data_IF_144301302292
#
_entry.id   IF_144301302292
#
_cell.length_a   1.000
_cell.length_b   1.000
_cell.length_c   1.000
_cell.angle_alpha   90.00
_cell.angle_beta   90.00
_cell.angle_gamma   90.00
#
_symmetry.space_group_name_H-M   'P 1'
#
loop_
_entity.id
_entity.type
_entity.pdbx_description
1 polymer ?
#
# COMPACT_ATOMS: atom_id res chain seq x y z
N UNK A 1 17.72 12.24 8.31
CA UNK A 1 16.15 12.53 8.46
C UNK A 1 15.81 12.23 6.98
N UNK A 2 16.60 12.24 5.98
CA UNK A 2 15.90 12.43 4.41
C UNK A 2 15.22 10.44 4.02
N UNK A 3 15.52 9.55 4.87
CA UNK A 3 14.84 8.13 4.69
C UNK A 3 13.81 7.93 5.27
N UNK A 4 13.44 8.74 6.44
CA UNK A 4 12.36 8.45 7.34
C UNK A 4 11.00 9.26 6.44
N UNK A 5 10.99 10.23 5.45
CA UNK A 5 10.44 10.71 4.57
C UNK A 5 9.99 9.66 3.45
N UNK A 6 10.86 9.24 3.14
CA UNK A 6 11.40 8.06 1.76
C UNK A 6 9.80 7.17 2.42
N UNK A 7 9.95 5.92 3.84
CA UNK A 7 9.71 5.18 4.25
C UNK A 7 8.12 5.92 4.62
N UNK A 8 8.03 6.90 4.83
CA UNK A 8 6.44 7.52 5.13
C UNK A 8 5.48 7.52 3.77
N UNK A 9 6.02 7.68 2.73
CA UNK A 9 5.62 7.94 1.28
C UNK A 9 5.01 6.60 0.84
N UNK A 10 6.01 5.66 1.19
CA UNK A 10 6.09 3.70 0.76
C UNK A 10 4.88 3.52 1.82
N UNK A 11 4.76 3.87 3.45
CA UNK A 11 3.43 3.22 3.98
C UNK A 11 2.36 4.05 3.20
N UNK A 12 1.93 5.21 3.48
CA UNK A 12 1.18 6.08 3.22
C UNK A 12 0.45 5.62 2.04
N UNK A 13 1.36 5.54 0.80
CA UNK A 13 0.86 5.44 -0.43
C UNK A 13 0.60 3.40 -0.85
N UNK A 14 0.99 2.84 0.10
CA UNK A 14 0.40 1.19 0.31
C UNK A 14 -0.59 0.62 0.69
N UNK A 15 -1.07 2.38 2.02
CA UNK A 15 -2.94 2.46 2.79
C UNK A 15 -3.73 1.87 1.64
N UNK A 16 -4.34 2.29 0.50
CA UNK A 16 -5.68 1.73 -0.06
C UNK A 16 -5.59 0.29 -0.81
N UNK A 17 -4.04 0.03 -0.84
CA UNK A 17 -3.96 -1.51 -1.62
C UNK A 17 -4.46 -1.87 -0.58
N UNK A 18 -3.60 -2.37 0.53
CA UNK A 18 -3.86 -2.88 1.89
C UNK A 18 -5.34 -2.86 2.50
N UNK A 19 -6.08 -2.12 2.25
CA UNK A 19 -7.56 -1.64 2.79
C UNK A 19 -8.09 -2.68 1.80
N UNK A 20 -8.25 -2.62 0.41
CA UNK A 20 -8.68 -3.53 -0.64
C UNK A 20 -8.32 -5.10 -0.10
N UNK A 21 -6.80 -5.50 0.42
CA UNK A 21 -6.43 -7.11 0.75
C UNK A 21 -7.52 -7.21 1.89
N UNK A 22 -7.59 -6.52 2.71
CA UNK A 22 -8.32 -6.80 4.26
C UNK A 22 -9.49 -6.89 4.06
N UNK A 23 -10.53 -6.29 2.89
CA UNK A 23 -12.15 -6.73 2.69
C UNK A 23 -11.85 -8.03 1.41
N UNK A 24 -11.08 -8.06 0.78
CA UNK A 24 -11.12 -8.74 -0.02
C UNK A 24 -10.94 -10.46 0.78
N UNK A 25 -9.84 -10.68 1.57
CA UNK A 25 -9.86 -11.53 2.97
C UNK A 25 -10.58 -11.69 3.97
N UNK A 26 -11.63 -10.81 4.32
CA UNK A 26 -12.99 -11.00 4.63
C UNK A 26 -14.16 -11.42 4.13
N UNK A 27 -14.38 -10.90 2.88
CA UNK A 27 -15.16 -11.40 2.37
C UNK A 27 -14.82 -12.85 1.86
N UNK A 28 -13.78 -13.46 1.47
CA UNK A 28 -13.31 -15.13 1.67
C UNK A 28 -13.55 -15.83 2.19
N UNK A 29 -13.02 -15.58 3.76
CA UNK A 29 -13.11 -15.79 4.91
C UNK A 29 -15.00 -16.43 5.34
N UNK A 30 -15.73 -15.19 5.18
CA UNK A 30 -17.05 -15.84 5.20
C UNK A 30 -17.61 -15.84 3.78
N UNK A 31 -17.11 -16.46 2.74
CA UNK A 31 -17.66 -16.60 1.83
C UNK A 31 -18.45 -15.93 1.38
N UNK A 32 -18.55 -14.54 1.58
CA UNK A 32 -19.31 -13.13 0.59
C UNK A 32 -18.41 -13.06 -1.07
N UNK A 33 -19.96 -12.58 -1.32
CA UNK A 33 -19.47 -12.00 -3.18
C UNK A 33 -18.97 -10.27 -2.48
N UNK A 34 -17.45 -10.05 -3.24
CA UNK A 34 -16.87 -9.07 -3.13
C UNK A 34 -16.60 -8.24 -4.42
N UNK A 35 -17.61 -7.44 -5.05
CA UNK A 35 -17.11 -6.45 -6.28
C UNK A 35 -17.33 -5.04 -6.31
N UNK A 36 -16.90 -4.55 -6.67
CA UNK A 36 -16.39 -2.86 -6.90
C UNK A 36 -18.05 -2.15 -7.89
N UNK A 37 -18.51 -3.11 -8.50
CA UNK A 37 -19.73 -2.31 -9.00
C UNK A 37 -20.80 -2.17 -8.12
N UNK A 38 -21.18 -3.35 -6.96
CA UNK A 38 -22.67 -2.81 -6.01
C UNK A 38 -21.75 -3.37 -4.38
N UNK A 39 -22.75 -2.80 -3.76
CA UNK A 39 -22.63 -3.73 -2.19
C UNK A 39 -23.70 -4.82 -2.33
N UNK A 40 -22.77 -5.91 -1.77
CA UNK A 40 -23.47 -7.17 -1.29
C UNK A 40 -23.49 -7.51 0.20
N UNK A 41 -24.72 -8.07 0.34
CA UNK A 41 -24.84 -8.30 1.83
C UNK A 41 -24.05 -9.24 2.38
N UNK A 42 -23.22 -8.79 3.58
CA UNK A 42 -22.09 -9.73 3.88
C UNK A 42 -22.83 -9.91 5.52
N UNK A 43 -23.38 -11.27 5.89
CA UNK A 43 -23.32 -11.30 7.30
C UNK A 43 -22.14 -11.81 7.82
N UNK A 44 -21.46 -11.09 8.92
CA UNK A 44 -20.51 -11.46 9.96
C UNK A 44 -20.99 -11.46 11.22
N UNK A 45 -21.00 -12.09 11.93
CA UNK A 45 -21.31 -12.63 13.56
C UNK A 45 -23.10 -11.73 13.52
N UNK A 46 -24.04 -12.07 12.93
CA UNK A 46 -24.86 -11.24 12.87
C UNK A 46 -25.57 -10.06 12.37
N UNK A 47 -24.12 -9.08 11.61
CA UNK A 47 -24.08 -7.91 11.58
C UNK A 47 -23.78 -8.05 10.08
N UNK A 48 -24.24 -7.13 9.07
CA UNK A 48 -24.32 -6.97 7.96
C UNK A 48 -22.88 -5.55 7.20
N UNK A 49 -22.20 -5.84 6.78
CA UNK A 49 -20.72 -5.44 7.10
C UNK A 49 -20.65 -5.24 5.26
N UNK A 50 -21.43 -5.24 4.64
CA UNK A 50 -21.27 -5.38 3.06
C UNK A 50 -20.85 -4.10 2.39
N UNK A 51 -21.40 -3.09 3.12
CA UNK A 51 -21.41 -1.52 2.62
C UNK A 51 -20.24 -0.96 3.05
N UNK A 52 -19.46 -1.72 4.21
CA UNK A 52 -18.01 -1.01 4.69
C UNK A 52 -17.11 -1.61 4.12
N UNK A 53 -16.85 -3.21 3.70
CA UNK A 53 -16.35 -4.08 2.48
C UNK A 53 -16.38 -3.42 1.59
N UNK A 54 -17.39 -2.97 0.43
CA UNK A 54 -17.69 -1.98 -0.53
C UNK A 54 -16.76 -0.61 -0.30
N UNK A 55 -16.76 -0.11 0.34
CA UNK A 55 -16.10 1.28 0.90
C UNK A 55 -15.09 0.94 0.73
N UNK A 56 -14.24 0.11 1.52
CA UNK A 56 -12.73 -0.55 1.60
C UNK A 56 -12.11 -1.03 0.40
N UNK A 57 -12.76 -1.71 -0.54
CA UNK A 57 -12.94 -2.20 -1.85
C UNK A 57 -12.66 -0.57 -2.66
N UNK A 58 -13.89 0.16 -2.89
CA UNK A 58 -13.80 1.59 -3.49
C UNK A 58 -12.00 2.47 -3.37
N UNK A 59 -11.83 2.24 -2.17
CA UNK A 59 -10.84 3.30 -1.77
C UNK A 59 -9.43 2.78 -2.57
N UNK A 60 -9.70 1.44 -2.32
CA UNK A 60 -8.44 1.00 -3.36
C UNK A 60 -8.56 1.42 -4.51
N UNK A 61 -9.46 2.39 -5.39
CA UNK A 61 -9.29 3.33 -6.48
C UNK A 61 -8.33 4.34 -6.01
N UNK A 62 -8.37 4.68 -4.84
CA UNK A 62 -7.01 5.50 -4.45
C UNK A 62 -5.53 5.50 -4.85
N UNK A 63 -5.36 3.96 -5.01
CA UNK A 63 -4.66 3.00 -4.55
C UNK A 63 -3.63 3.12 -5.91
N UNK A 64 -4.77 3.48 -7.29
CA UNK A 64 -3.79 3.52 -8.49
C UNK A 64 -3.22 4.73 -8.74
N UNK A 65 -3.63 5.47 -7.78
CA UNK A 65 -2.93 7.68 -8.08
C UNK A 65 -1.45 7.39 -6.78
N UNK A 66 -2.00 6.70 -5.42
CA UNK A 66 -1.66 6.59 -4.07
C UNK A 66 0.07 6.03 -4.77
N UNK A 67 -0.13 4.95 -5.33
CA UNK A 67 0.75 3.68 -5.79
C UNK A 67 2.12 4.93 -6.45
N UNK A 68 2.03 5.96 -7.14
CA UNK A 68 2.70 6.76 -7.39
C UNK A 68 3.92 7.27 -6.60
N UNK A 69 3.61 7.26 -5.29
CA UNK A 69 3.83 7.85 -3.60
C UNK A 69 4.76 6.37 -3.36
N UNK A 70 4.43 5.34 -3.38
CA UNK A 70 5.38 3.85 -3.26
C UNK A 70 6.73 3.97 -4.29
N UNK A 71 6.25 4.03 -5.38
CA UNK A 71 7.20 4.32 -6.85
C UNK A 71 8.22 5.13 -5.87
N UNK A 72 7.89 6.55 -6.05
CA UNK A 72 9.02 7.57 -6.04
C UNK A 72 9.84 7.07 -4.58
N UNK A 73 9.02 6.76 -3.52
CA UNK A 73 9.48 6.69 -2.05
C UNK A 73 10.67 5.88 -2.12
N UNK A 74 10.49 4.12 -3.00
CA UNK A 74 11.27 3.02 -3.22
C UNK A 74 12.67 4.11 -4.10
N UNK A 75 12.43 4.33 -5.80
CA UNK A 75 13.55 5.26 -6.31
C UNK A 75 14.29 6.21 -5.37
N UNK A 76 13.82 7.08 -4.72
CA UNK A 76 14.47 7.89 -3.30
C UNK A 76 15.21 6.60 -2.72
N UNK A 77 14.66 6.31 -1.92
CA UNK A 77 15.49 5.14 -0.82
C UNK A 77 16.81 4.53 -2.04
N UNK A 78 16.45 4.06 -2.91
CA UNK A 78 17.62 3.43 -3.69
C UNK A 78 18.51 4.21 -4.52
N UNK A 79 18.24 5.72 -5.06
CA UNK A 79 19.14 6.39 -5.37
C UNK A 79 19.92 7.07 -3.86
N UNK A 80 19.44 7.01 -2.61
CA UNK A 80 20.46 7.64 -1.47
C UNK A 80 21.58 6.34 -1.13
N UNK A 81 20.87 4.95 -1.27
CA UNK A 81 21.60 3.83 -1.26
C UNK A 81 22.87 3.74 -1.89
N UNK A 82 22.43 3.81 -3.04
CA UNK A 82 23.71 4.18 -4.70
C UNK A 82 24.54 5.09 -4.48
N UNK A 83 24.10 6.41 -3.71
CA UNK A 83 25.23 7.39 -3.84
C UNK A 83 26.16 7.18 -2.66
N UNK A 84 25.44 6.49 -1.25
CA UNK A 84 26.28 6.36 -0.24
C UNK A 84 27.06 4.83 -0.06
N UNK A 85 26.44 4.03 -1.15
CA UNK A 85 27.75 3.31 -1.56
C UNK A 85 28.80 3.54 -2.54
N UNK A 86 28.42 4.31 -3.40
CA UNK A 86 29.38 4.91 -4.50
C UNK A 86 30.67 6.05 -3.44
N UNK A 87 30.05 6.38 -3.09
CA UNK A 87 30.53 7.25 -1.59
C UNK A 87 31.92 6.90 -0.95
N UNK A 88 31.35 5.78 -0.43
CA UNK A 88 32.27 4.56 0.32
C UNK A 88 33.04 3.64 -0.52
N UNK A 89 32.41 3.29 -1.80
CA UNK A 89 33.39 2.49 -2.62
C UNK A 89 34.52 3.56 -3.39
N UNK A 90 34.21 5.09 -3.50
CA UNK A 90 35.39 5.64 -3.85
C UNK A 90 35.87 6.09 -3.12
N UNK A 91 35.68 6.41 -1.83
CA UNK A 91 36.77 6.77 -1.05
C UNK A 91 37.62 5.74 -0.15
N UNK A 92 36.99 4.64 -0.82
CA UNK A 92 38.47 3.17 -0.44
C UNK A 92 39.66 3.04 -1.29
N UNK A 93 39.28 3.87 -2.55
CA UNK A 93 39.94 3.72 -3.64
C UNK A 93 41.12 4.86 -4.32
N UNK A 94 40.84 6.14 -3.07
CA UNK A 94 42.04 7.19 -3.21
C UNK A 94 42.72 7.23 -2.00
N UNK A 95 43.41 6.30 -1.22
CA UNK A 95 44.18 5.55 0.09
C UNK A 95 44.71 5.17 -0.13
#
# INVERSE_FOLDING_TARGET
MRIWQYLAMIVIGALPVLSVLLAGLIASINGCRLDEGSAHVCMVWGRDIGGVLYTMTVIGWLGLISGLLVIAGLLGLCAELILAVGRRLFSRRGG
#
